data_IF_048422106147
#
_entry.id   IF_048422106147
#
_cell.length_a   1.000
_cell.length_b   1.000
_cell.length_c   1.000
_cell.angle_alpha   90.00
_cell.angle_beta   90.00
_cell.angle_gamma   90.00
#
_symmetry.space_group_name_H-M   'P 1'
#
loop_
_entity.id
_entity.type
_entity.pdbx_description
1 polymer ?
#
# COMPACT_ATOMS: atom_id res chain seq x y z
N UNK A 1 -14.32 10.60 -23.75
CA UNK A 1 -14.86 11.75 -23.19
C UNK A 1 -14.89 11.61 -21.92
N UNK A 2 -13.27 12.08 -21.45
CA UNK A 2 -13.06 12.32 -19.53
C UNK A 2 -14.24 13.12 -19.06
N UNK A 3 -15.28 13.14 -18.24
CA UNK A 3 -15.80 14.23 -17.47
C UNK A 3 -15.48 14.06 -15.97
N UNK A 4 -15.05 15.72 -15.76
CA UNK A 4 -14.59 15.48 -14.36
C UNK A 4 -15.21 14.93 -13.06
N UNK A 5 -16.76 14.30 -13.47
CA UNK A 5 -17.63 13.80 -12.70
C UNK A 5 -17.12 12.14 -13.04
N UNK A 6 -17.01 11.99 -13.91
CA UNK A 6 -16.61 10.39 -14.25
C UNK A 6 -14.69 10.32 -13.45
N UNK A 7 -14.15 11.00 -13.57
CA UNK A 7 -12.57 10.91 -12.79
C UNK A 7 -12.47 10.88 -11.14
N UNK A 8 -13.25 11.72 -11.07
CA UNK A 8 -14.02 11.87 -9.20
C UNK A 8 -14.98 10.70 -8.68
N UNK A 9 -15.65 10.28 -9.92
CA UNK A 9 -16.18 8.56 -9.56
C UNK A 9 -15.43 7.47 -9.05
N UNK A 10 -14.97 7.16 -10.45
CA UNK A 10 -13.67 6.57 -10.65
C UNK A 10 -12.53 6.20 -9.54
N UNK A 11 -11.96 7.18 -9.00
CA UNK A 11 -11.27 7.77 -7.57
C UNK A 11 -11.96 7.12 -6.50
N UNK A 12 -12.84 7.19 -6.46
CA UNK A 12 -14.15 7.45 -5.17
C UNK A 12 -14.11 5.41 -4.97
N UNK A 13 -14.64 5.04 -6.53
CA UNK A 13 -14.89 3.53 -6.03
C UNK A 13 -13.66 3.07 -6.19
N UNK A 14 -12.90 3.40 -7.00
CA UNK A 14 -11.13 2.66 -6.41
C UNK A 14 -10.77 2.52 -5.00
N UNK A 15 -11.33 4.00 -3.88
CA UNK A 15 -10.74 4.03 -2.85
C UNK A 15 -11.37 2.54 -1.62
N UNK A 16 -12.94 2.64 -2.24
CA UNK A 16 -13.93 1.89 -0.65
C UNK A 16 -14.06 1.05 -1.83
N UNK A 17 -14.01 0.01 -2.69
CA UNK A 17 -13.82 -1.21 -3.11
C UNK A 17 -12.99 -2.33 -2.84
N UNK A 18 -11.64 -2.12 -2.53
CA UNK A 18 -11.12 -2.65 -1.51
C UNK A 18 -11.28 -2.99 -0.40
N UNK A 19 -11.81 -2.56 0.65
CA UNK A 19 -12.15 -2.82 1.76
C UNK A 19 -13.10 -3.55 1.66
N UNK A 20 -14.01 -2.85 1.19
CA UNK A 20 -15.64 -3.71 0.92
C UNK A 20 -14.98 -5.52 0.58
N UNK A 21 -14.39 -5.65 -0.53
CA UNK A 21 -14.23 -6.93 -0.97
C UNK A 21 -13.69 -7.67 0.12
N UNK A 22 -13.07 -7.76 0.68
CA UNK A 22 -12.15 -8.40 1.75
C UNK A 22 -13.42 -8.39 3.21
N UNK A 23 -13.99 -7.60 3.54
CA UNK A 23 -15.18 -8.13 4.19
C UNK A 23 -16.19 -8.90 3.90
N UNK A 24 -16.47 -8.64 2.23
CA UNK A 24 -17.50 -9.74 1.64
C UNK A 24 -16.75 -11.28 1.39
N UNK A 25 -15.63 -11.14 1.18
CA UNK A 25 -14.99 -12.39 1.59
C UNK A 25 -14.96 -13.25 2.74
N UNK A 26 -14.63 -12.41 4.10
CA UNK A 26 -14.72 -12.48 5.13
C UNK A 26 -16.15 -13.30 5.86
N UNK A 27 -16.65 -12.69 5.31
CA UNK A 27 -18.26 -12.48 5.70
C UNK A 27 -18.63 -14.27 5.37
N UNK A 28 -18.26 -14.57 3.88
CA UNK A 28 -18.51 -15.92 3.03
C UNK A 28 -17.85 -17.05 3.98
N UNK A 29 -16.08 -16.71 4.35
CA UNK A 29 -15.96 -17.55 4.83
C UNK A 29 -16.52 -18.22 6.65
N UNK A 30 -17.09 -16.98 7.02
CA UNK A 30 -17.84 -17.26 8.47
C UNK A 30 -19.29 -17.91 8.47
N UNK A 31 -19.81 -17.76 7.00
CA UNK A 31 -20.61 -18.84 6.60
C UNK A 31 -20.22 -20.22 6.22
N UNK A 32 -19.44 -20.71 5.67
CA UNK A 32 -18.38 -21.99 5.39
C UNK A 32 -18.05 -22.56 6.62
N UNK A 33 -17.41 -21.25 7.81
CA UNK A 33 -16.69 -22.43 8.84
C UNK A 33 -17.43 -21.77 10.77
N UNK A 34 -19.11 -22.29 10.88
CA UNK A 34 -19.23 -21.13 11.46
C UNK A 34 -18.66 -21.24 12.95
N UNK A 35 -18.21 -22.58 13.43
CA UNK A 35 -17.15 -22.88 14.38
C UNK A 35 -16.19 -21.90 15.38
N UNK A 36 -15.45 -20.74 13.49
CA UNK A 36 -14.61 -20.76 14.06
C UNK A 36 -13.88 -19.45 14.73
N UNK A 37 -14.77 -19.65 16.04
CA UNK A 37 -14.30 -18.50 16.72
C UNK A 37 -13.84 -16.84 16.74
N UNK A 38 -15.23 -16.18 15.57
CA UNK A 38 -14.70 -14.95 15.30
C UNK A 38 -13.42 -14.59 14.84
N UNK A 39 -12.11 -15.09 14.61
CA UNK A 39 -11.03 -15.30 14.50
C UNK A 39 -11.15 -14.69 12.31
N UNK A 40 -11.87 -14.69 11.91
CA UNK A 40 -12.00 -13.96 10.43
C UNK A 40 -12.64 -12.52 10.83
N UNK A 41 -13.41 -11.83 12.00
CA UNK A 41 -13.71 -10.80 11.96
C UNK A 41 -12.66 -9.87 12.61
N UNK A 42 -11.67 -10.58 13.60
CA UNK A 42 -10.02 -10.34 13.65
C UNK A 42 -9.63 -9.75 12.94
N UNK A 43 -9.57 -11.02 11.73
CA UNK A 43 -9.07 -10.89 10.50
C UNK A 43 -9.53 -9.41 9.58
N UNK A 44 -10.55 -9.36 8.97
CA UNK A 44 -11.29 -8.31 8.54
C UNK A 44 -11.07 -6.76 9.29
N UNK A 45 -10.92 -6.81 10.38
CA UNK A 45 -10.60 -5.44 11.06
C UNK A 45 -9.54 -5.24 11.14
N UNK A 46 -8.45 -5.78 11.00
CA UNK A 46 -6.94 -5.66 10.93
C UNK A 46 -6.62 -5.38 9.19
N UNK A 47 -7.58 -5.57 8.25
CA UNK A 47 -6.99 -5.36 7.01
C UNK A 47 -7.94 -3.81 7.10
N UNK A 48 -9.27 -3.84 7.06
CA UNK A 48 -9.97 -2.56 7.28
C UNK A 48 -9.05 -1.46 7.84
N UNK A 49 -9.05 -1.55 9.21
CA UNK A 49 -8.00 -0.80 10.06
C UNK A 49 -6.59 0.09 9.28
N UNK A 50 -5.49 -1.38 8.75
CA UNK A 50 -4.51 -1.22 8.19
C UNK A 50 -4.78 -0.45 6.97
N UNK A 51 -5.84 -0.79 6.51
CA UNK A 51 -6.06 -0.28 5.27
C UNK A 51 -6.50 1.71 5.09
N UNK A 52 -7.15 1.78 6.36
CA UNK A 52 -7.12 2.83 6.61
C UNK A 52 -6.30 3.54 7.33
N UNK A 53 -4.99 3.48 7.59
CA UNK A 53 -3.80 3.57 8.31
C UNK A 53 -2.78 4.21 7.32
N UNK A 54 -2.90 3.38 6.46
CA UNK A 54 -2.22 3.25 5.16
C UNK A 54 -2.69 4.36 4.27
N UNK A 55 -3.53 4.57 3.71
CA UNK A 55 -4.09 5.85 2.98
C UNK A 55 -4.32 7.17 4.23
N UNK A 56 -4.49 7.52 5.40
CA UNK A 56 -4.21 8.48 6.06
C UNK A 56 -2.49 8.65 6.39
N UNK A 57 -2.04 7.68 6.15
CA UNK A 57 -0.26 8.00 6.48
C UNK A 57 -0.12 8.49 4.91
N UNK A 58 -0.14 8.05 3.81
CA UNK A 58 -0.25 8.86 2.36
C UNK A 58 -0.80 10.32 2.05
N UNK A 59 -2.13 10.61 2.85
CA UNK A 59 -2.60 11.76 3.31
C UNK A 59 -1.82 12.81 3.57
N UNK A 60 -1.49 12.37 5.15
CA UNK A 60 -0.78 13.16 5.91
C UNK A 60 0.52 13.70 5.59
N UNK A 61 0.94 12.66 4.27
CA UNK A 61 2.14 12.65 4.03
C UNK A 61 2.37 13.69 3.06
N UNK A 62 1.04 14.19 2.28
CA UNK A 62 0.80 14.51 0.88
C UNK A 62 0.11 16.15 1.88
N UNK A 63 0.00 16.03 2.30
CA UNK A 63 -0.81 18.06 3.18
C UNK A 63 0.30 18.28 4.35
N UNK A 64 1.71 17.42 4.94
CA UNK A 64 2.05 18.39 5.52
C UNK A 64 3.72 18.25 5.01
N UNK A 65 4.47 16.82 4.48
CA UNK A 65 5.32 16.86 3.80
C UNK A 65 6.19 17.04 2.42
N UNK A 66 5.12 16.74 1.72
CA UNK A 66 5.63 17.41 0.50
C UNK A 66 4.52 16.92 -0.80
N UNK A 67 4.81 17.43 -2.03
CA UNK A 67 3.54 17.58 -2.81
C UNK A 67 3.60 15.64 -4.03
N UNK A 68 5.15 15.31 -3.12
CA UNK A 68 5.20 14.36 -3.85
C UNK A 68 4.65 12.64 -2.76
N UNK A 69 5.10 11.82 -3.47
CA UNK A 69 4.24 10.68 -2.70
C UNK A 69 5.33 9.82 -1.96
N UNK A 70 4.83 9.23 -0.56
CA UNK A 70 5.75 9.06 0.38
C UNK A 70 6.83 7.77 -0.27
N UNK A 71 6.18 7.05 -1.20
CA UNK A 71 7.17 6.56 -1.87
C UNK A 71 8.27 6.95 -2.79
N UNK A 72 8.69 8.27 -3.09
CA UNK A 72 9.29 8.97 -3.65
C UNK A 72 10.17 9.02 -2.70
N UNK A 73 10.34 9.86 -1.16
CA UNK A 73 11.02 9.94 -0.39
C UNK A 73 12.39 8.54 -0.63
N UNK A 74 12.49 8.00 -0.67
CA UNK A 74 14.22 6.94 -0.38
C UNK A 74 13.58 5.83 -1.64
N UNK A 75 14.82 5.88 -2.50
CA UNK A 75 14.89 4.22 -3.06
C UNK A 75 14.07 3.40 -2.61
N UNK A 76 14.28 3.07 -1.77
CA UNK A 76 13.82 1.26 -0.68
C UNK A 76 12.07 1.76 -0.78
N UNK A 77 11.66 3.01 -0.78
CA UNK A 77 10.42 3.01 -0.53
C UNK A 77 9.95 3.18 -2.15
N UNK A 78 10.32 3.60 -3.22
CA UNK A 78 10.36 3.07 -4.41
C UNK A 78 10.33 1.81 -5.08
N UNK A 79 11.16 0.77 -4.55
CA UNK A 79 10.89 -0.93 -4.64
C UNK A 79 9.47 -0.93 -4.27
N UNK A 80 9.61 -0.75 -2.43
CA UNK A 80 8.48 -1.00 -1.96
C UNK A 80 6.78 -1.07 -3.07
N UNK A 81 7.42 0.23 -2.85
CA UNK A 81 5.64 0.95 -4.28
C UNK A 81 5.37 -0.43 -5.23
N UNK A 82 6.80 -0.83 -5.97
CA UNK A 82 6.63 -2.12 -7.17
C UNK A 82 5.91 -3.02 -6.76
N UNK A 83 6.24 -3.48 -5.45
CA UNK A 83 5.43 -4.49 -4.57
C UNK A 83 4.41 -4.45 -4.37
N UNK A 84 3.99 -3.46 -3.81
CA UNK A 84 2.42 -3.03 -3.37
C UNK A 84 1.91 -2.37 -4.07
N UNK A 85 2.12 -1.58 -5.53
CA UNK A 85 1.25 -0.92 -6.87
C UNK A 85 0.91 -1.71 -7.70
N UNK A 86 1.73 -3.06 -8.34
CA UNK A 86 1.35 -3.44 -9.66
C UNK A 86 0.32 -4.32 -9.50
N UNK A 87 0.30 -5.69 -8.99
CA UNK A 87 -1.16 -6.05 -8.96
C UNK A 87 -0.87 -7.16 -7.04
N UNK A 88 -2.49 -6.55 -6.71
CA UNK A 88 -2.48 -6.92 -5.32
C UNK A 88 -2.05 -7.86 -4.59
N UNK A 89 -1.45 -7.97 -4.37
CA UNK A 89 -0.28 -9.76 -3.73
C UNK A 89 -1.89 -9.84 -2.49
N UNK A 90 -2.55 -9.46 -1.74
CA UNK A 90 -4.04 -9.76 -1.02
C UNK A 90 -4.83 -10.81 -2.09
N UNK A 91 -4.83 -10.53 -3.02
CA UNK A 91 -5.37 -11.01 -4.31
C UNK A 91 -5.02 -12.64 -4.27
N UNK A 92 -3.06 -12.39 -4.89
CA UNK A 92 -2.39 -13.82 -4.86
C UNK A 92 -2.40 -14.66 -3.38
N UNK A 93 -2.25 -14.01 -2.55
CA UNK A 93 -2.83 -14.61 -0.94
C UNK A 93 -3.49 -15.37 -1.27
N UNK A 94 -5.20 -14.82 -0.63
CA UNK A 94 -6.45 -15.33 -0.47
C UNK A 94 -6.11 -16.67 -2.16
N UNK A 95 -5.59 -15.86 -3.43
CA UNK A 95 -6.11 -17.18 -4.39
C UNK A 95 -5.09 -18.59 -3.94
N UNK A 96 -4.23 -18.00 -3.37
CA UNK A 96 -3.18 -19.19 -2.89
C UNK A 96 -3.83 -20.13 -1.76
N UNK A 97 -4.45 -19.69 -1.11
CA UNK A 97 -5.07 -19.88 0.12
C UNK A 97 -6.77 -20.70 -0.47
N UNK A 98 -6.99 -20.27 -1.53
CA UNK A 98 -8.29 -21.15 -1.61
C UNK A 98 -7.66 -22.15 -2.60
N UNK A 99 -6.87 -21.96 -3.64
CA UNK A 99 -6.04 -23.51 -4.20
C UNK A 99 -5.81 -24.64 -2.72
N UNK A 100 -5.07 -24.23 -1.69
CA UNK A 100 -4.85 -25.43 -1.10
C UNK A 100 -5.85 -25.51 -0.11
N UNK A 101 -6.97 -25.05 -0.58
CA UNK A 101 -8.21 -25.47 0.31
C UNK A 101 -8.13 -25.01 1.51
N UNK A 102 -7.43 -23.89 1.75
CA UNK A 102 -6.85 -23.10 2.96
C UNK A 102 -7.27 -21.83 2.95
N UNK A 103 -8.89 -21.12 2.40
CA UNK A 103 -8.76 -20.08 2.25
C UNK A 103 -9.15 -18.99 3.64
N UNK A 104 -9.38 -19.63 4.58
CA UNK A 104 -8.84 -19.50 6.26
C UNK A 104 -7.41 -18.70 6.33
N UNK A 105 -6.00 -19.56 5.65
CA UNK A 105 -4.86 -18.86 6.02
C UNK A 105 -4.37 -18.11 5.09
N UNK A 106 -5.34 -17.74 3.87
CA UNK A 106 -5.21 -16.74 2.69
C UNK A 106 -6.12 -15.44 3.32
N UNK A 107 -6.78 -15.43 4.14
CA UNK A 107 -6.92 -14.13 4.65
C UNK A 107 -6.66 -13.97 5.94
N UNK A 108 -5.75 -14.72 6.58
CA UNK A 108 -4.70 -14.58 7.90
C UNK A 108 -3.27 -13.95 6.71
N UNK A 109 -2.81 -14.21 6.08
CA UNK A 109 -1.73 -13.64 5.32
C UNK A 109 -2.09 -12.61 4.86
N UNK A 110 -3.09 -11.84 4.25
CA UNK A 110 -3.79 -11.11 3.72
C UNK A 110 -3.46 -9.98 4.99
N UNK A 111 -3.89 -9.70 6.23
CA UNK A 111 -4.37 -9.64 7.45
C UNK A 111 -2.77 -9.11 8.38
N UNK A 112 -2.01 -10.02 7.51
CA UNK A 112 -0.79 -9.89 8.25
C UNK A 112 0.49 -8.87 7.38
N UNK A 113 -0.12 -9.22 5.92
CA UNK A 113 0.87 -8.34 5.14
C UNK A 113 0.49 -6.57 4.98
N UNK A 114 -1.27 -6.79 5.23
CA UNK A 114 -1.58 -5.35 5.37
C UNK A 114 -1.25 -4.68 6.45
N UNK A 115 -1.50 -5.61 7.91
CA UNK A 115 -0.68 -4.79 9.07
C UNK A 115 1.13 -4.66 9.05
N UNK A 116 1.61 -5.34 8.25
CA UNK A 116 3.15 -5.16 8.22
C UNK A 116 3.08 -3.82 7.32
N UNK A 117 2.38 -4.15 5.84
CA UNK A 117 2.93 -2.59 5.03
C UNK A 117 2.49 -1.72 5.38
N UNK A 118 1.32 -1.35 6.04
CA UNK A 118 1.09 -0.36 7.14
C UNK A 118 1.87 0.12 8.05
N UNK A 119 2.38 -0.94 8.96
CA UNK A 119 3.24 -0.33 10.02
C UNK A 119 4.45 0.23 9.47
N UNK A 120 5.11 -0.44 8.36
CA UNK A 120 6.32 0.22 7.44
C UNK A 120 6.09 1.72 7.32
N UNK A 121 4.54 1.87 6.60
CA UNK A 121 4.25 3.48 5.96
C UNK A 121 4.28 4.39 7.49
N UNK A 122 3.71 3.93 8.06
CA UNK A 122 3.69 4.80 9.73
C UNK A 122 5.20 4.94 10.11
N UNK A 123 5.55 4.27 10.21
CA UNK A 123 7.22 4.40 10.91
C UNK A 123 8.46 5.17 9.72
N UNK A 124 7.42 5.27 8.68
CA UNK A 124 8.56 6.26 7.50
C UNK A 124 7.88 7.32 7.73
N UNK A 125 6.64 7.31 8.09
CA UNK A 125 5.77 8.48 8.07
C UNK A 125 6.59 9.49 9.00
N UNK A 126 6.92 8.54 10.55
CA UNK A 126 7.57 9.38 11.89
C UNK A 126 8.58 10.00 11.14
N UNK A 127 9.73 9.14 10.24
CA UNK A 127 11.09 9.33 10.00
C UNK A 127 10.84 10.41 9.40
N UNK A 128 10.03 10.92 8.33
CA UNK A 128 9.68 12.04 7.31
C UNK A 128 9.55 12.92 7.96
N UNK A 129 8.79 13.04 8.96
CA UNK A 129 8.22 14.02 10.12
C UNK A 129 9.37 14.35 10.59
N UNK A 130 10.45 13.24 11.46
CA UNK A 130 11.79 14.14 12.24
C UNK A 130 12.41 14.72 11.14
N UNK A 131 12.90 13.68 10.14
CA UNK A 131 13.54 14.72 8.86
C UNK A 131 13.45 15.89 8.75
N UNK A 132 12.47 16.53 8.63
CA UNK A 132 11.55 17.67 8.09
C UNK A 132 11.69 18.88 9.40
N UNK A 133 11.50 18.40 10.11
CA UNK A 133 12.09 19.15 11.96
C UNK A 133 13.42 19.30 12.06
N UNK A 134 14.18 18.17 11.91
CA UNK A 134 15.88 18.57 11.87
C UNK A 134 16.21 18.92 11.23
N UNK A 135 16.53 18.76 9.67
CA UNK A 135 16.83 19.33 8.21
C UNK A 135 16.44 20.12 7.16
N UNK A 136 15.28 20.36 7.74
CA UNK A 136 14.00 21.24 6.72
C UNK A 136 13.33 20.82 5.34
N UNK A 137 13.11 21.34 4.57
CA UNK A 137 12.28 20.39 3.61
C UNK A 137 12.68 19.46 2.47
N UNK A 138 11.80 18.06 2.90
CA UNK A 138 11.76 16.69 2.26
C UNK A 138 12.83 17.28 0.93
N UNK A 139 13.27 16.06 0.54
CA UNK A 139 13.46 16.16 -1.33
C UNK A 139 13.36 14.80 -1.68
N UNK A 140 12.92 14.61 -2.62
CA UNK A 140 12.84 13.55 -3.46
C UNK A 140 14.19 12.90 -3.85
N UNK A 141 14.52 11.34 -3.43
CA UNK A 141 15.87 11.07 -3.62
C UNK A 141 16.34 10.71 -5.32
N UNK A 142 15.31 11.39 -6.09
CA UNK A 142 15.86 11.82 -7.45
C UNK A 142 16.66 12.59 -8.16
N UNK A 143 16.33 13.87 -7.30
CA UNK A 143 16.68 15.34 -6.61
C UNK A 143 18.51 15.42 -5.79
N UNK A 144 18.84 14.22 -4.74
CA UNK A 144 19.79 13.87 -4.10
C UNK A 144 21.21 13.78 -4.84
N UNK A 145 21.76 14.69 -5.47
CA UNK A 145 23.31 14.68 -5.97
C UNK A 145 24.49 13.25 -5.36
N UNK A 146 23.63 12.67 -4.35
CA UNK A 146 24.69 11.78 -3.19
C UNK A 146 24.01 10.46 -4.16
N UNK A 147 23.02 9.85 -4.46
CA UNK A 147 22.77 8.87 -5.24
C UNK A 147 23.41 8.32 -6.42
N UNK A 148 24.45 7.77 -6.07
CA UNK A 148 25.47 7.35 -7.37
C UNK A 148 24.30 6.84 -8.65
N UNK A 149 24.94 7.24 -9.95
CA UNK A 149 24.11 6.85 -10.59
C UNK A 149 24.01 5.35 -11.09
N UNK A 150 25.12 5.11 -11.09
CA UNK A 150 25.69 3.08 -10.62
C UNK A 150 24.20 2.39 -10.13
N UNK A 151 23.51 2.86 -9.05
CA UNK A 151 22.62 2.65 -8.05
C UNK A 151 21.61 1.63 -8.94
N UNK A 152 21.52 0.73 -8.23
CA UNK A 152 20.49 -0.08 -9.26
C UNK A 152 18.51 0.59 -9.37
N UNK A 153 18.70 1.56 -7.78
CA UNK A 153 17.49 2.02 -8.21
C UNK A 153 17.35 2.78 -9.55
N UNK A 154 18.50 3.98 -9.64
CA UNK A 154 18.78 5.04 -10.77
C UNK A 154 18.54 3.65 -11.74
N UNK A 155 18.81 3.00 -12.43
CA UNK A 155 18.91 1.95 -13.48
C UNK A 155 16.83 1.30 -14.22
N UNK A 156 16.62 1.09 -12.67
CA UNK A 156 15.23 0.33 -12.74
C UNK A 156 14.28 1.76 -13.09
N UNK A 157 14.23 2.99 -12.33
CA UNK A 157 13.15 4.02 -12.31
C UNK A 157 14.12 5.28 -13.28
N UNK A 158 15.00 4.91 -13.90
CA UNK A 158 15.39 6.39 -14.69
C UNK A 158 16.26 5.58 -15.94
N UNK A 159 15.52 4.39 -16.68
CA UNK A 159 15.42 3.52 -17.85
C UNK A 159 15.03 4.61 -18.85
N UNK A 160 16.40 5.28 -19.46
CA UNK A 160 15.94 5.89 -20.31
C UNK A 160 15.29 5.95 -21.50
N UNK A 161 14.40 7.04 -21.99
CA UNK A 161 13.72 7.35 -22.82
C UNK A 161 14.91 7.96 -23.53
N UNK A 162 15.56 6.76 -24.64
CA UNK A 162 15.99 6.88 -25.60
C UNK A 162 15.25 7.39 -26.94
N UNK A 163 14.64 8.94 -26.87
CA UNK A 163 14.55 9.66 -27.82
C UNK A 163 15.11 9.71 -28.87
N UNK A 164 14.79 9.02 -30.25
CA UNK A 164 15.70 8.93 -31.44
C UNK A 164 16.64 10.77 -31.88
#
# INVERSE_FOLDING_TARGET
>A
TSSWFGHYLDHIIDLVHPPIWYVLWGLGLGMSYPDSGGWFSLAIWCIVIGYVVGRLTEGLFKWGLGEFGIFCWRPVDSYFRLITARRNPNMLLLTAGALLGRPDLGLVAVAFWTAWTSLFLVVRLGMAGYTRITQGPLQTWFMDPGVGMESLAVRIFTKRERLP
#
